data_IF_356194695923
#
_entry.id   IF_356194695923
#
_cell.length_a   1.000
_cell.length_b   1.000
_cell.length_c   1.000
_cell.angle_alpha   90.00
_cell.angle_beta   90.00
_cell.angle_gamma   90.00
#
_symmetry.space_group_name_H-M   'P 1'
#
loop_
_entity.id
_entity.type
_entity.pdbx_description
1 polymer ?
#
# COMPACT_ATOMS: atom_id res chain seq x y z
N UNK A 1 10.14 3.03 -0.85
CA UNK A 1 9.14 3.63 -0.88
C UNK A 1 7.98 3.68 -1.98
N UNK A 2 6.91 3.67 -1.48
CA UNK A 2 5.70 3.79 -2.70
C UNK A 2 5.12 4.90 -1.92
N UNK A 3 4.66 5.40 -3.25
CA UNK A 3 3.59 6.95 -2.98
C UNK A 3 2.26 5.92 -2.25
N UNK A 4 1.58 6.21 -1.61
CA UNK A 4 0.20 5.87 -0.50
C UNK A 4 -0.92 5.35 -1.38
N UNK A 5 -0.87 6.55 -2.29
CA UNK A 5 -2.07 6.10 -3.75
C UNK A 5 -1.72 6.39 -4.89
N UNK A 6 -2.62 5.89 -6.19
CA UNK A 6 -1.68 6.03 -7.08
C UNK A 6 -2.48 7.26 -7.43
N UNK A 7 -1.47 7.63 -8.87
CA UNK A 7 -1.00 9.03 -9.00
C UNK A 7 -2.58 9.53 -9.86
N UNK A 8 -2.83 10.72 -9.63
CA UNK A 8 -4.03 11.60 -10.05
C UNK A 8 -3.69 11.80 -11.25
N UNK A 9 -3.36 10.78 -12.24
CA UNK A 9 -2.84 10.68 -13.99
C UNK A 9 -4.00 10.42 -15.03
N UNK A 10 -4.72 11.29 -15.55
CA UNK A 10 -4.72 12.69 -15.63
C UNK A 10 -5.15 13.47 -14.93
N UNK A 11 -6.22 13.63 -13.64
CA UNK A 11 -6.78 13.87 -12.53
C UNK A 11 -6.89 12.95 -11.41
N UNK A 12 -7.69 13.63 -10.67
CA UNK A 12 -8.35 12.79 -9.25
C UNK A 12 -8.99 11.70 -9.41
N UNK A 13 -9.81 12.55 -9.98
CA UNK A 13 -10.66 11.22 -10.27
C UNK A 13 -10.05 9.70 -11.25
N UNK A 14 -8.90 10.39 -12.00
CA UNK A 14 -8.52 8.78 -12.31
C UNK A 14 -7.60 8.48 -11.27
N UNK A 15 -6.86 8.58 -10.24
CA UNK A 15 -6.29 8.73 -9.05
C UNK A 15 -7.75 7.60 -8.04
N UNK A 16 -8.22 8.38 -7.73
CA UNK A 16 -9.44 7.81 -7.10
C UNK A 16 -9.83 6.27 -7.38
N UNK A 17 -10.30 6.41 -8.85
CA UNK A 17 -11.07 5.43 -9.35
C UNK A 17 -10.01 4.10 -9.65
N UNK A 18 -8.55 4.70 -9.45
CA UNK A 18 -7.34 3.23 -9.86
C UNK A 18 -7.06 2.29 -8.87
N UNK A 19 -7.08 0.95 -9.34
CA UNK A 19 -6.03 0.05 -8.40
C UNK A 19 -4.74 0.35 -8.60
N UNK A 20 -4.06 1.12 -9.43
CA UNK A 20 -2.51 0.56 -10.02
C UNK A 20 -1.85 2.15 -9.08
N UNK A 21 -1.05 1.19 -8.46
CA UNK A 21 0.06 1.87 -8.07
C UNK A 21 1.54 1.65 -8.32
N UNK A 22 2.48 2.78 -8.49
CA UNK A 22 3.78 2.14 -9.61
C UNK A 22 4.59 2.41 -7.90
N UNK A 23 5.47 1.36 -8.10
CA UNK A 23 6.72 0.93 -7.08
C UNK A 23 8.36 1.26 -7.95
N UNK A 24 8.76 2.16 -7.07
CA UNK A 24 10.30 2.28 -7.99
C UNK A 24 11.14 1.64 -6.84
N UNK A 25 12.13 1.63 -7.80
CA UNK A 25 13.51 0.86 -7.45
C UNK A 25 14.47 2.45 -7.26
N UNK A 26 15.26 3.00 -6.35
CA UNK A 26 15.83 3.81 -6.59
C UNK A 26 17.51 3.22 -6.24
N UNK A 27 18.39 3.43 -6.86
CA UNK A 27 19.89 3.60 -6.68
C UNK A 27 20.24 4.71 -5.98
N UNK A 28 20.73 4.47 -4.96
CA UNK A 28 22.04 5.56 -4.80
C UNK A 28 23.21 5.89 -4.99
N UNK A 29 24.03 4.42 -5.34
CA UNK A 29 24.76 4.46 -5.79
C UNK A 29 24.88 5.20 -7.34
N UNK A 30 23.95 4.90 -8.02
CA UNK A 30 23.59 5.32 -9.47
C UNK A 30 22.83 7.03 -9.36
N UNK A 31 22.30 7.27 -8.04
CA UNK A 31 21.36 8.40 -8.08
C UNK A 31 20.33 8.40 -9.15
N UNK A 32 19.77 6.81 -9.49
CA UNK A 32 18.83 7.08 -10.10
C UNK A 32 17.63 6.18 -9.91
N UNK A 33 16.29 6.29 -10.63
CA UNK A 33 15.35 5.00 -10.41
C UNK A 33 15.88 4.39 -11.51
N UNK A 34 15.84 2.83 -11.42
CA UNK A 34 16.65 2.15 -11.86
C UNK A 34 15.29 0.86 -12.22
N UNK A 35 14.10 1.09 -12.10
CA UNK A 35 13.21 0.20 -12.53
C UNK A 35 11.61 0.72 -11.84
N UNK A 36 10.87 0.24 -12.67
CA UNK A 36 9.37 1.01 -11.87
C UNK A 36 8.64 -0.45 -12.30
N UNK A 37 7.73 -0.15 -11.99
CA UNK A 37 6.90 -1.61 -11.43
C UNK A 37 5.42 -0.90 -11.31
N UNK A 38 4.38 -1.28 -12.18
CA UNK A 38 2.68 -1.42 -12.02
C UNK A 38 2.47 -2.57 -11.18
N UNK A 39 2.17 -2.03 -9.61
CA UNK A 39 1.05 -2.66 -8.63
C UNK A 39 -0.14 -2.45 -8.88
N UNK A 40 -0.52 -3.48 -8.39
CA UNK A 40 -2.15 -3.79 -8.79
C UNK A 40 -2.61 -3.59 -6.90
N UNK A 41 -3.37 -3.18 -6.84
CA UNK A 41 -4.36 -3.79 -5.60
C UNK A 41 -5.00 -4.57 -5.49
N UNK A 42 -5.66 -5.38 -4.53
CA UNK A 42 -7.01 -6.42 -4.78
C UNK A 42 -8.13 -5.24 -4.80
N UNK A 43 -9.06 -6.10 -5.56
CA UNK A 43 -10.48 -5.06 -5.37
C UNK A 43 -10.64 -4.48 -3.79
N UNK A 44 -11.57 -3.42 -3.55
CA UNK A 44 -11.67 -2.37 -2.19
C UNK A 44 -12.54 -3.58 -1.59
N UNK A 45 -13.54 -3.94 -1.77
CA UNK A 45 -14.48 -5.34 -1.27
C UNK A 45 -13.57 -5.96 -1.30
N UNK A 46 -12.91 -6.86 -1.82
CA UNK A 46 -11.73 -7.75 -1.35
C UNK A 46 -10.81 -7.73 0.09
N UNK A 47 -10.30 -6.25 0.27
CA UNK A 47 -9.30 -6.06 1.03
C UNK A 47 -10.45 -5.77 2.09
N UNK A 48 -11.68 -5.26 2.00
CA UNK A 48 -12.59 -4.55 3.28
C UNK A 48 -14.26 -5.25 2.83
N UNK A 49 -14.20 -6.01 3.26
CA UNK A 49 -15.87 -6.14 2.75
C UNK A 49 -16.70 -5.04 2.67
N UNK A 50 -16.80 -4.38 3.53
CA UNK A 50 -17.74 -3.12 4.08
C UNK A 50 -17.26 -2.11 3.25
N UNK A 51 -16.63 -1.81 2.26
CA UNK A 51 -16.09 -0.70 1.45
C UNK A 51 -16.22 -0.76 0.07
N UNK A 52 -17.07 -0.01 -0.66
CA UNK A 52 -17.02 -0.04 -1.69
C UNK A 52 -16.44 1.36 -2.85
N UNK A 53 -15.63 2.03 -2.23
CA UNK A 53 -14.88 3.54 -2.64
C UNK A 53 -13.38 2.97 -2.60
N UNK A 54 -13.00 2.53 -3.79
CA UNK A 54 -11.95 2.04 -4.16
C UNK A 54 -10.41 3.22 -3.61
N UNK A 55 -10.96 4.67 -4.12
CA UNK A 55 -9.86 5.76 -2.85
C UNK A 55 -9.30 5.42 -1.91
N UNK A 56 -9.93 4.94 -0.96
CA UNK A 56 -9.74 4.11 0.56
C UNK A 56 -8.42 3.12 0.43
N UNK A 57 -8.17 2.61 -0.83
CA UNK A 57 -6.89 2.08 -0.58
C UNK A 57 -5.49 2.25 -0.90
N UNK A 58 -4.74 2.35 0.39
CA UNK A 58 -3.98 2.69 0.47
C UNK A 58 -1.91 1.63 0.50
N UNK A 59 -1.29 1.99 0.40
CA UNK A 59 0.15 1.71 1.09
C UNK A 59 0.94 2.16 2.18
N UNK A 60 0.95 2.02 3.12
CA UNK A 60 1.48 2.63 4.21
C UNK A 60 2.68 1.94 4.52
N UNK A 61 3.35 0.39 4.35
CA UNK A 61 4.13 -0.15 4.33
C UNK A 61 4.68 -1.23 3.07
N UNK A 62 5.69 -0.62 2.94
CA UNK A 62 7.02 -2.37 1.90
C UNK A 62 8.17 -2.39 2.50
N UNK A 63 8.17 -3.99 2.77
CA UNK A 63 9.32 -4.03 3.37
C UNK A 63 10.09 -4.97 2.51
N UNK A 64 11.62 -4.83 2.55
CA UNK A 64 12.27 -5.29 1.52
C UNK A 64 12.67 -6.93 2.49
N UNK A 65 12.04 -8.25 1.86
CA UNK A 65 12.61 -9.54 2.17
C UNK A 65 13.52 -10.32 1.58
N UNK A 66 14.00 -9.89 0.29
CA UNK A 66 14.97 -10.52 -0.28
C UNK A 66 15.60 -9.39 -1.04
N UNK A 67 15.94 -9.55 -2.31
CA UNK A 67 17.07 -8.53 -3.46
C UNK A 67 16.36 -8.09 -4.13
N UNK A 68 14.79 -8.75 -4.31
CA UNK A 68 14.03 -8.19 -5.39
C UNK A 68 12.84 -8.75 -5.04
N UNK A 69 12.59 -9.34 -3.73
CA UNK A 69 11.20 -9.65 -2.77
C UNK A 69 10.70 -8.37 -2.03
N UNK A 70 9.42 -8.17 -2.44
CA UNK A 70 9.08 -6.96 -1.11
C UNK A 70 7.88 -7.27 -0.68
N UNK A 71 7.47 -7.29 1.06
CA UNK A 71 6.23 -7.12 1.28
C UNK A 71 5.52 -6.00 1.07
N UNK A 72 4.11 -5.84 0.49
CA UNK A 72 3.69 -4.51 0.56
C UNK A 72 2.19 -5.04 0.78
N UNK A 73 2.00 -3.86 1.77
CA UNK A 73 0.81 -3.77 2.76
C UNK A 73 -0.23 -3.31 1.67
N UNK A 74 -1.44 -3.48 1.76
CA UNK A 74 -3.04 -3.23 1.18
C UNK A 74 -3.41 -2.68 2.26
N UNK A 75 -4.42 -1.30 2.54
CA UNK A 75 -4.90 -1.42 3.66
C UNK A 75 -6.03 -0.35 3.31
N UNK A 76 -7.07 -0.38 3.95
CA UNK A 76 -8.13 0.61 4.13
C UNK A 76 -8.04 1.06 6.17
N UNK A 77 -8.87 1.63 6.51
CA UNK A 77 -8.83 2.53 7.84
C UNK A 77 -9.23 1.37 8.40
N UNK A 78 -9.86 0.30 7.98
CA UNK A 78 -10.17 -0.45 8.81
C UNK A 78 -10.06 -2.02 8.43
N UNK A 79 -9.31 -2.57 7.76
CA UNK A 79 -8.23 -3.56 7.12
C UNK A 79 -6.87 -3.39 6.72
N UNK A 80 -6.40 -4.54 7.06
CA UNK A 80 -4.83 -4.71 6.15
C UNK A 80 -4.47 -5.87 5.69
N UNK A 81 -3.63 -5.83 4.80
CA UNK A 81 -3.38 -7.38 4.31
C UNK A 81 -1.91 -7.15 3.92
N UNK A 82 -0.90 -8.02 3.76
CA UNK A 82 0.45 -8.22 3.40
C UNK A 82 0.23 -8.75 1.97
N UNK A 83 0.57 -8.87 0.86
CA UNK A 83 1.16 -9.61 -0.09
C UNK A 83 2.80 -9.43 -0.05
N UNK A 84 3.28 -10.76 -1.04
CA UNK A 84 4.63 -10.90 -1.36
C UNK A 84 4.64 -10.84 -2.88
N UNK A 85 5.13 -9.75 -3.15
CA UNK A 85 5.86 -9.48 -4.38
C UNK A 85 6.92 -9.74 -4.86
N UNK A 86 7.54 -10.35 -6.18
CA UNK A 86 8.15 -10.44 -6.89
C UNK A 86 8.88 -8.94 -8.00
N UNK A 87 9.94 -8.79 -7.83
CA UNK A 87 10.52 -7.37 -8.53
C UNK A 87 11.55 -8.38 -9.78
N UNK A 88 11.02 -8.56 -10.84
CA UNK A 88 11.30 -9.57 -11.52
C UNK A 88 11.44 -8.09 -12.83
N UNK A 89 12.30 -8.58 -13.58
CA UNK A 89 13.08 -7.71 -14.90
C UNK A 89 11.97 -7.80 -16.13
N UNK A 90 10.84 -8.37 -16.09
CA UNK A 90 10.21 -8.47 -16.99
C UNK A 90 8.82 -7.56 -16.66
N UNK A 91 8.79 -7.40 -15.13
CA UNK A 91 7.78 -6.34 -15.11
C UNK A 91 8.28 -4.97 -14.85
N UNK A 92 9.11 -4.88 -15.23
CA UNK A 92 10.03 -3.44 -15.01
C UNK A 92 9.34 -2.54 -16.32
N UNK A 93 8.82 -1.41 -15.82
CA UNK A 93 8.11 -0.51 -17.20
C UNK A 93 8.79 0.92 -17.27
N UNK A 94 10.03 0.55 -16.31
CA UNK A 94 10.66 2.81 -16.58
C UNK A 94 11.43 2.58 -18.42
N UNK A 95 11.17 3.81 -18.46
CA UNK A 95 11.54 4.30 -19.66
C UNK A 95 10.07 3.49 -21.05
N UNK A 96 8.97 3.52 -20.42
CA UNK A 96 7.86 2.76 -21.02
C UNK A 96 7.07 4.20 -21.72
N UNK A 97 6.19 3.64 -22.59
CA UNK A 97 4.91 4.92 -22.72
C UNK A 97 3.72 5.46 -21.94
N UNK A 98 4.33 4.59 -20.69
CA UNK A 98 3.30 4.67 -18.71
C UNK A 98 4.40 5.92 -18.55
N UNK A 99 5.59 6.42 -18.75
CA UNK A 99 6.13 7.32 -18.20
C UNK A 99 5.44 8.79 -18.69
N UNK A 100 5.21 8.54 -20.18
CA UNK A 100 4.44 9.55 -20.99
C UNK A 100 3.15 10.37 -20.14
N UNK A 101 3.50 11.17 -19.67
CA UNK A 101 1.90 12.36 -19.12
C UNK A 101 0.68 12.14 -20.24
N UNK A 102 1.25 12.26 -21.71
CA UNK A 102 0.35 12.46 -22.42
C UNK A 102 -0.66 11.06 -23.20
N UNK A 103 0.31 10.12 -22.53
CA UNK A 103 -0.23 8.48 -22.99
C UNK A 103 -1.46 8.36 -22.57
N UNK A 104 -2.52 8.28 -23.47
CA UNK A 104 -4.18 7.96 -23.26
C UNK A 104 -4.78 6.43 -24.01
N UNK A 105 -5.27 5.90 -22.95
CA UNK A 105 -5.69 5.99 -21.53
C UNK A 105 -4.27 5.97 -20.73
N UNK A 106 -4.33 6.61 -19.78
CA UNK A 106 -2.78 6.53 -18.62
C UNK A 106 -2.73 4.93 -17.75
N UNK A 107 -1.54 5.27 -17.48
CA UNK A 107 -1.35 3.75 -16.54
C UNK A 107 -2.92 3.58 -15.73
N UNK A 108 -3.32 4.60 -14.98
CA UNK A 108 -4.03 5.01 -13.49
C UNK A 108 -5.58 4.95 -14.19
N UNK A 109 -5.51 5.21 -15.35
CA UNK A 109 -6.84 5.23 -16.19
C UNK A 109 -7.50 3.40 -16.54
N UNK A 110 -6.51 3.05 -16.19
CA UNK A 110 -7.15 1.32 -16.82
C UNK A 110 -7.28 0.55 -15.71
N UNK A 111 -8.51 0.06 -15.96
CA UNK A 111 -9.40 -0.93 -15.43
C UNK A 111 -8.54 -2.15 -14.90
N UNK A 112 -8.01 -2.64 -16.10
CA UNK A 112 -6.98 -4.04 -16.61
C UNK A 112 -5.57 -4.08 -17.00
N UNK A 113 -5.20 -3.65 -16.27
CA UNK A 113 -4.00 -3.49 -17.32
C UNK A 113 -3.33 -4.03 -18.26
N UNK A 114 -2.87 -5.08 -17.32
CA UNK A 114 -2.22 -6.21 -18.31
C UNK A 114 -3.06 -6.98 -19.09
N UNK A 115 -4.70 -6.73 -19.60
CA UNK A 115 -5.23 -6.86 -20.60
C UNK A 115 -4.71 -5.57 -21.61
N UNK A 116 -4.38 -4.58 -21.81
CA UNK A 116 -3.62 -3.58 -21.99
C UNK A 116 -1.89 -3.69 -22.26
N UNK A 117 -1.57 -4.72 -21.95
CA UNK A 117 -0.20 -5.58 -22.67
C UNK A 117 0.45 -4.54 -21.16
N UNK A 118 0.32 -4.15 -20.09
CA UNK A 118 1.19 -3.40 -19.08
C UNK A 118 1.36 -4.44 -18.53
N UNK A 119 2.67 -4.94 -17.73
CA UNK A 119 3.09 -6.32 -17.13
C UNK A 119 3.40 -6.33 -16.02
N UNK A 120 2.13 -6.20 -15.10
CA UNK A 120 1.34 -5.99 -13.37
C UNK A 120 2.84 -6.95 -13.21
N UNK A 121 2.84 -6.66 -11.87
CA UNK A 121 3.51 -7.17 -10.63
C UNK A 121 2.61 -8.29 -10.13
N UNK A 122 3.40 -9.67 -10.27
CA UNK A 122 2.40 -10.69 -9.79
C UNK A 122 2.35 -10.60 -8.34
N UNK A 123 1.88 -10.75 -7.60
CA UNK A 123 1.48 -10.77 -5.58
C UNK A 123 0.83 -12.06 -5.18
N UNK A 124 0.85 -12.23 -3.92
CA UNK A 124 0.51 -13.19 -3.34
C UNK A 124 0.03 -13.28 -2.04
N UNK A 125 -1.22 -13.05 -1.72
CA UNK A 125 -1.47 -12.66 -0.22
C UNK A 125 -0.32 -13.57 0.98
N UNK A 126 0.02 -13.14 1.99
CA UNK A 126 0.98 -13.86 3.31
C UNK A 126 -0.05 -14.03 4.44
N UNK A 127 -0.51 -12.71 5.09
CA UNK A 127 -1.79 -12.87 5.95
C UNK A 127 -2.47 -11.58 5.30
N UNK A 128 -3.49 -12.03 5.86
CA UNK A 128 -5.32 -11.20 6.22
C UNK A 128 -5.06 -10.55 7.73
N UNK A 129 -4.40 -9.33 7.93
CA UNK A 129 -4.16 -8.93 9.47
C UNK A 129 -5.51 -8.76 10.51
N UNK A 130 -6.70 -8.76 9.36
CA UNK A 130 -7.43 -8.10 10.26
C UNK A 130 -8.34 -9.85 10.74
N UNK A 131 -7.79 -10.79 9.97
CA UNK A 131 -8.26 -12.13 10.74
C UNK A 131 -7.24 -12.47 11.85
N UNK A 132 -6.07 -12.05 12.25
CA UNK A 132 -5.37 -12.58 13.12
C UNK A 132 -5.60 -11.59 14.70
N UNK A 133 -5.87 -12.90 15.69
CA UNK A 133 -6.22 -12.03 16.83
C UNK A 133 -5.00 -11.47 17.43
N UNK A 134 -5.40 -9.98 18.06
CA UNK A 134 -4.74 -9.55 18.68
C UNK A 134 -3.89 -7.97 18.19
N UNK A 135 -4.16 -8.25 16.63
CA UNK A 135 -3.15 -7.10 15.58
C UNK A 135 -4.77 -6.21 15.64
N UNK A 136 -4.25 -4.86 16.17
CA UNK A 136 -4.67 -3.22 16.17
C UNK A 136 -5.61 -3.24 14.64
N UNK A 137 -6.24 -2.06 14.66
CA UNK A 137 -6.95 -1.55 13.36
C UNK A 137 -5.56 -0.56 12.91
N UNK A 138 -5.99 0.05 11.70
CA UNK A 138 -4.77 1.25 10.81
C UNK A 138 -3.37 0.72 11.28
N UNK A 139 -2.93 -0.48 10.72
CA UNK A 139 -1.65 -0.59 10.43
C UNK A 139 -1.38 0.20 9.59
N UNK A 140 0.26 1.04 10.39
CA UNK A 140 1.03 1.69 9.12
C UNK A 140 2.09 1.52 9.20
N UNK A 141 2.74 0.56 9.66
CA UNK A 141 4.33 0.01 10.03
C UNK A 141 4.44 -1.56 10.07
N UNK A 142 5.28 -1.94 8.72
CA UNK A 142 5.38 -3.62 8.95
C UNK A 142 7.15 -3.37 8.99
N UNK A 143 7.76 -4.30 10.08
CA UNK A 143 8.78 -4.48 10.27
C UNK A 143 8.95 -5.87 10.26
N UNK A 144 10.13 -6.70 9.17
CA UNK A 144 10.46 -8.02 9.44
C UNK A 144 11.20 -8.23 10.48
N UNK A 145 11.20 -9.17 11.68
CA UNK A 145 11.44 -9.43 12.59
C UNK A 145 12.62 -10.81 12.31
N UNK A 146 12.00 -11.84 11.98
CA UNK A 146 12.89 -12.75 11.32
C UNK A 146 11.99 -13.58 10.20
N UNK A 147 12.40 -14.67 9.55
CA UNK A 147 11.77 -15.73 8.42
C UNK A 147 10.39 -16.08 8.70
N UNK A 148 9.96 -15.97 9.75
CA UNK A 148 8.43 -15.90 9.75
C UNK A 148 7.55 -14.67 11.01
N UNK A 149 8.15 -14.02 11.52
CA UNK A 149 7.58 -12.96 12.50
C UNK A 149 7.70 -11.97 12.15
N UNK A 150 6.45 -11.03 12.07
CA UNK A 150 6.73 -9.36 11.61
C UNK A 150 6.33 -8.66 12.99
N UNK A 151 6.86 -7.40 13.17
CA UNK A 151 6.42 -6.54 14.19
C UNK A 151 5.68 -5.38 13.29
N UNK A 152 4.46 -5.45 13.57
CA UNK A 152 3.26 -4.24 13.25
C UNK A 152 2.74 -3.11 14.13
N UNK A 153 3.13 -1.71 13.66
CA UNK A 153 2.32 -0.48 14.56
C UNK A 153 1.63 0.13 13.99
N UNK A 154 0.12 0.26 14.33
CA UNK A 154 -0.96 0.91 14.17
C UNK A 154 -0.89 2.79 14.10
N UNK A 155 -1.33 3.33 13.21
CA UNK A 155 -1.61 5.06 13.33
C UNK A 155 -2.60 5.04 14.23
N UNK A 156 -2.58 6.43 15.35
CA UNK A 156 -3.79 6.28 16.24
C UNK A 156 -3.80 7.95 15.75
N UNK A 157 -3.80 8.26 14.48
CA UNK A 157 -3.90 9.80 14.13
C UNK A 157 -3.21 10.93 15.02
N UNK A 158 -2.32 10.81 15.79
CA UNK A 158 -1.45 11.67 16.86
C UNK A 158 -1.99 11.62 17.79
N UNK A 159 -3.46 10.86 18.79
CA UNK A 159 -4.53 10.73 19.16
C UNK A 159 -5.38 11.80 19.03
N UNK A 160 -5.65 11.86 17.78
CA UNK A 160 -6.69 12.72 17.00
C UNK A 160 -8.13 11.90 17.00
N UNK A 161 -9.41 12.29 16.67
CA UNK A 161 -11.03 12.04 16.50
C UNK A 161 -10.58 12.74 14.75
N UNK A 162 -12.04 12.06 13.94
CA UNK A 162 -12.25 13.20 12.80
C UNK A 162 -13.34 14.12 13.30
N UNK A 163 -12.47 15.25 12.37
CA UNK A 163 -13.99 16.27 12.64
C UNK A 163 -13.12 17.06 13.60
N UNK A 164 -14.38 18.15 13.80
CA UNK A 164 -14.40 19.29 14.22
C UNK A 164 -14.06 19.29 15.76
N UNK A 165 -14.97 17.92 16.22
CA UNK A 165 -14.73 17.35 17.94
C UNK A 165 -12.89 17.27 18.06
N UNK A 166 -12.12 16.80 17.11
CA UNK A 166 -10.69 16.81 17.81
C UNK A 166 -10.01 17.72 18.22
N UNK A 167 -10.62 18.99 18.06
CA UNK A 167 -10.29 20.06 19.08
C UNK A 167 -11.39 20.77 20.33
N UNK A 168 -11.50 21.19 21.37
CA UNK A 168 -11.85 21.92 22.19
C UNK A 168 -12.08 23.17 21.65
N UNK A 169 -13.07 23.97 22.56
CA UNK A 169 -13.33 25.38 22.23
C UNK A 169 -11.81 26.55 22.32
N UNK A 170 -11.19 26.11 22.95
CA UNK A 170 -10.10 26.24 22.87
C UNK A 170 -8.71 26.21 21.95
N UNK A 171 -9.19 25.12 20.94
CA UNK A 171 -8.35 24.68 20.33
C UNK A 171 -6.89 23.70 21.11
N UNK A 172 -7.85 22.97 21.97
CA UNK A 172 -6.97 22.22 22.40
C UNK A 172 -7.16 20.58 21.82
N UNK A 173 -6.44 19.73 21.82
CA UNK A 173 -6.90 18.51 20.99
C UNK A 173 -7.63 17.99 22.38
N UNK A 174 -8.72 17.10 21.62
CA UNK A 174 -9.48 15.92 22.84
C UNK A 174 -9.03 14.51 22.20
N UNK A 175 -8.31 13.74 22.67
CA UNK A 175 -7.92 12.70 22.73
C UNK A 175 -8.42 11.80 22.18
N UNK A 176 -7.87 10.67 21.47
CA UNK A 176 -9.04 9.54 20.89
C UNK A 176 -8.93 8.48 22.05
N UNK A 177 -8.05 8.41 23.07
CA UNK A 177 -7.67 7.30 23.98
C UNK A 177 -7.14 6.17 22.98
N UNK A 178 -6.48 6.72 21.99
CA UNK A 178 -6.09 5.30 20.71
C UNK A 178 -4.31 5.34 21.41
N UNK A 179 -4.10 4.18 21.83
CA UNK A 179 -2.75 3.61 22.20
C UNK A 179 -1.61 3.63 20.65
N UNK A 180 -0.64 3.95 20.55
CA UNK A 180 0.38 3.45 19.47
C UNK A 180 0.53 1.65 19.99
N UNK A 181 0.24 0.67 19.63
CA UNK A 181 0.83 0.17 19.95
C UNK A 181 2.21 -1.02 18.92
N UNK A 182 2.62 -1.82 19.55
CA UNK A 182 3.68 -2.60 18.48
C UNK A 182 3.62 -4.61 19.08
N UNK A 183 2.53 -4.76 17.96
CA UNK A 183 2.03 -6.18 17.91
C UNK A 183 3.12 -6.93 16.82
N UNK A 184 3.57 -8.42 17.80
CA UNK A 184 4.04 -9.46 16.52
C UNK A 184 3.34 -10.64 16.20
N UNK A 185 3.42 -10.77 15.27
CA UNK A 185 2.40 -11.87 14.71
C UNK A 185 3.28 -12.68 13.74
N UNK A 186 2.99 -13.63 14.29
CA UNK A 186 3.60 -15.23 13.54
C UNK A 186 3.29 -15.66 12.15
N UNK A 187 3.83 -15.78 11.01
CA UNK A 187 3.21 -16.18 10.00
C UNK A 187 3.12 -17.89 10.02
N UNK A 188 1.62 -18.09 9.40
CA UNK A 188 1.89 -19.95 9.63
C UNK A 188 2.73 -20.59 8.64
N UNK A 189 3.79 -19.68 7.37
CA UNK A 189 4.71 -20.14 6.56
C UNK A 189 6.00 -19.52 6.45
N UNK A 190 6.71 -19.39 6.10
CA UNK A 190 8.33 -18.70 6.27
C UNK A 190 7.25 -17.69 4.98
N UNK A 191 8.43 -16.88 4.81
CA UNK A 191 8.51 -15.68 3.85
C UNK A 191 9.64 -16.25 2.75
#
# INVERSE_FOLDING_TARGET
>A
MAVQSPLSLPDEDAGDGSRTARLLRFSPKKQAVTAEYAYRFDPVGVVDPGEDDTSELKISSVVAVGRDRLLVEERTDKAARLHLVRLDKGSDILGNRWDDPATRPSLEELDEPAASGVPVLRKRLVVDLGAVDGVPGKIEGVARVNGRTLALINDNDFGMTDGPKAFDEDGRLVDSDVETTVTYVRLPKGL
#
